data_IF_066355487300
#
_entry.id   IF_066355487300
#
_cell.length_a   1.000
_cell.length_b   1.000
_cell.length_c   1.000
_cell.angle_alpha   90.00
_cell.angle_beta   90.00
_cell.angle_gamma   90.00
#
_symmetry.space_group_name_H-M   'P 1'
#
loop_
_entity.id
_entity.type
_entity.pdbx_description
1 polymer ?
#
# COMPACT_ATOMS: atom_id res chain seq x y z
N UNK A 1 -24.72 4.26 10.20
CA UNK A 1 -23.76 4.74 9.93
C UNK A 1 -22.49 4.26 10.15
N UNK A 2 -21.70 2.83 10.34
CA UNK A 2 -20.60 2.76 10.97
C UNK A 2 -20.63 0.96 10.41
N UNK A 3 -19.24 0.86 9.76
CA UNK A 3 -19.09 -0.27 8.60
C UNK A 3 -17.23 0.15 8.67
N UNK A 4 -16.95 0.60 9.77
CA UNK A 4 -15.11 0.70 9.17
C UNK A 4 -14.37 -0.45 9.63
N UNK A 5 -14.47 -0.93 8.54
CA UNK A 5 -14.25 -2.40 7.89
C UNK A 5 -12.18 -2.46 8.36
N UNK A 6 -11.99 -2.62 9.62
CA UNK A 6 -11.04 -2.44 10.29
C UNK A 6 -9.68 -3.53 9.57
N UNK A 7 -9.89 -3.50 8.22
CA UNK A 7 -8.90 -4.70 7.78
C UNK A 7 -7.83 -4.20 7.62
N UNK A 8 -6.77 -4.08 8.29
CA UNK A 8 -5.20 -4.47 8.62
C UNK A 8 -4.43 -5.69 8.00
N UNK A 9 -3.53 -5.34 6.79
CA UNK A 9 -2.71 -6.47 6.55
C UNK A 9 -1.05 -6.03 7.37
N UNK A 10 -0.39 -7.08 7.72
CA UNK A 10 0.94 -6.94 7.85
C UNK A 10 1.73 -7.35 6.96
N UNK A 11 2.44 -6.38 6.41
CA UNK A 11 3.42 -6.48 4.48
C UNK A 11 4.56 -6.76 5.25
N UNK A 12 5.14 -6.88 4.45
CA UNK A 12 6.79 -6.88 4.29
C UNK A 12 7.07 -5.81 2.87
N UNK A 13 8.05 -4.82 3.13
CA UNK A 13 8.21 -4.14 2.24
C UNK A 13 9.65 -4.61 1.69
N UNK A 14 8.38 -4.75 -0.19
CA UNK A 14 9.79 -4.57 -1.29
C UNK A 14 10.03 -3.64 -1.80
N UNK A 15 11.14 -3.67 -3.19
CA UNK A 15 11.36 -2.59 -3.87
C UNK A 15 9.74 -2.53 -5.42
N UNK A 16 9.31 -1.67 -5.74
CA UNK A 16 8.55 -1.46 -6.67
C UNK A 16 9.57 -1.26 -7.98
N UNK A 17 9.04 -1.63 -8.81
CA UNK A 17 9.52 -1.67 -10.52
C UNK A 17 9.68 -0.41 -10.85
N UNK A 18 11.00 -0.20 -11.53
CA UNK A 18 11.70 1.37 -11.61
C UNK A 18 10.80 1.91 -12.73
N UNK A 19 9.43 1.65 -13.33
CA UNK A 19 8.59 2.17 -14.01
C UNK A 19 7.47 2.95 -13.27
N UNK A 20 7.40 2.27 -11.86
CA UNK A 20 6.45 2.79 -10.92
C UNK A 20 7.37 3.51 -9.84
N UNK A 21 8.42 4.08 -9.99
CA UNK A 21 9.03 4.74 -9.45
C UNK A 21 8.54 6.59 -9.48
N UNK A 22 8.20 7.33 -8.03
CA UNK A 22 7.60 9.10 -8.44
C UNK A 22 6.16 8.79 -8.36
N UNK A 23 5.45 7.73 -8.69
CA UNK A 23 4.46 7.76 -8.90
C UNK A 23 3.38 7.21 -7.86
N UNK A 24 3.98 7.45 -6.71
CA UNK A 24 2.99 6.94 -5.49
C UNK A 24 2.20 5.42 -5.41
N UNK A 25 2.78 4.72 -5.86
CA UNK A 25 1.70 3.12 -6.03
C UNK A 25 2.56 1.81 -5.00
N UNK A 26 1.66 1.12 -4.39
CA UNK A 26 1.92 0.79 -3.42
C UNK A 26 1.22 -1.25 -4.74
N UNK A 27 2.29 -1.73 -5.19
CA UNK A 27 1.61 -3.18 -5.58
C UNK A 27 1.31 -3.85 -4.50
N UNK A 28 0.37 -4.67 -4.24
CA UNK A 28 -0.33 -5.72 -2.98
C UNK A 28 -1.13 -6.98 -4.39
N UNK A 29 -0.73 -7.77 -3.70
CA UNK A 29 -1.14 -9.77 -3.89
C UNK A 29 -2.40 -9.26 -4.75
N UNK A 30 -3.42 -9.46 -5.09
CA UNK A 30 -4.90 -9.60 -5.62
C UNK A 30 -5.56 -10.28 -4.21
N UNK A 31 -5.09 -11.54 -3.40
CA UNK A 31 -5.28 -12.29 -2.41
C UNK A 31 -5.10 -11.32 -1.20
N UNK A 32 -4.42 -10.87 -1.12
CA UNK A 32 -4.00 -9.32 -0.17
C UNK A 32 -5.19 -7.97 -0.70
N UNK A 33 -5.37 -7.43 -1.67
CA UNK A 33 -6.26 -6.72 -2.40
C UNK A 33 -7.40 -7.42 -1.37
N UNK A 34 -7.59 -8.25 -1.56
CA UNK A 34 -9.58 -8.43 -1.30
C UNK A 34 -9.50 -8.87 0.46
N UNK A 35 -8.80 -9.68 1.00
CA UNK A 35 -8.71 -9.49 2.28
C UNK A 35 -8.80 -7.81 3.22
N UNK A 36 -8.32 -7.12 2.33
CA UNK A 36 -8.36 -5.70 2.69
C UNK A 36 -9.19 -4.24 2.10
N UNK A 37 -10.28 -5.43 1.44
CA UNK A 37 -11.37 -4.76 0.41
C UNK A 37 -10.96 -3.87 -0.22
N UNK A 38 -9.83 -3.92 -0.79
CA UNK A 38 -9.67 -2.97 -1.40
C UNK A 38 -9.33 -3.24 -2.99
N UNK A 39 -10.08 -2.20 -3.31
CA UNK A 39 -9.96 -2.07 -5.14
C UNK A 39 -8.62 -1.61 -6.07
N UNK A 40 -8.43 -2.11 -7.76
CA UNK A 40 -7.25 -1.69 -8.56
C UNK A 40 -7.92 0.29 -8.74
N UNK A 41 -6.80 0.94 -7.85
CA UNK A 41 -6.94 2.23 -8.03
C UNK A 41 -7.24 2.97 -6.71
N UNK A 42 -7.75 2.13 -5.58
CA UNK A 42 -7.87 2.70 -4.12
C UNK A 42 -7.11 2.99 -3.60
N UNK A 43 -7.24 3.80 -2.76
CA UNK A 43 -5.86 4.33 -1.61
C UNK A 43 -5.84 3.58 -0.50
N UNK A 44 -4.41 3.11 0.01
CA UNK A 44 -4.39 2.49 1.00
C UNK A 44 -3.56 3.16 2.08
N UNK A 45 -3.60 3.23 2.94
CA UNK A 45 -2.58 3.73 3.69
C UNK A 45 -1.48 2.93 4.23
N UNK A 46 -0.52 2.75 4.83
CA UNK A 46 0.87 2.58 4.91
C UNK A 46 1.45 3.23 5.90
N UNK A 47 1.52 2.17 7.11
CA UNK A 47 2.29 2.77 8.17
C UNK A 47 3.75 2.12 8.64
N UNK A 48 4.66 2.70 8.36
CA UNK A 48 5.61 2.40 9.40
C UNK A 48 5.95 3.28 10.42
N UNK A 49 6.97 3.73 10.75
CA UNK A 49 7.40 4.75 11.96
C UNK A 49 6.82 5.82 11.60
N UNK A 50 6.54 6.34 10.49
CA UNK A 50 5.35 7.05 10.20
C UNK A 50 4.08 6.57 9.05
N UNK A 51 3.29 7.47 8.95
CA UNK A 51 2.31 7.00 8.14
C UNK A 51 2.52 7.95 6.43
N UNK A 52 1.90 6.74 5.51
CA UNK A 52 1.92 7.28 3.93
C UNK A 52 0.65 6.51 3.52
N UNK A 53 0.65 7.36 2.24
CA UNK A 53 -0.68 6.59 1.86
C UNK A 53 -0.24 6.46 0.19
N UNK A 54 -0.40 5.87 -0.42
CA UNK A 54 -0.57 5.27 -2.06
C UNK A 54 -1.16 4.63 -2.76
N UNK A 55 -1.20 4.53 -4.37
CA UNK A 55 -2.38 3.87 -4.56
C UNK A 55 -2.15 2.72 -5.17
N UNK A 56 -3.00 1.65 -4.30
CA UNK A 56 -3.10 0.39 -4.82
C UNK A 56 -3.03 -0.09 -5.96
N UNK A 57 -2.82 -0.81 -6.46
CA UNK A 57 -2.05 -1.53 -7.61
C UNK A 57 -1.92 -3.12 -7.31
N UNK A 58 -2.45 -3.97 -8.36
CA UNK A 58 -2.20 -5.70 -8.59
C UNK A 58 -0.27 -5.86 -8.74
N UNK A 59 0.23 -6.85 -7.83
CA UNK A 59 1.18 -7.28 -8.10
C UNK A 59 1.40 -8.36 -9.29
N UNK A 60 2.55 -7.97 -9.81
CA UNK A 60 3.15 -9.20 -10.79
C UNK A 60 2.75 -10.70 -10.43
N UNK A 61 2.64 -11.70 -11.42
CA UNK A 61 2.53 -13.19 -10.88
C UNK A 61 3.63 -13.56 -10.07
N UNK A 62 4.65 -13.12 -10.24
CA UNK A 62 5.99 -13.00 -10.03
C UNK A 62 6.43 -13.26 -8.01
N UNK A 63 5.28 -11.89 -7.64
CA UNK A 63 5.77 -10.97 -6.22
C UNK A 63 4.44 -11.93 -5.58
N UNK A 64 3.19 -12.52 -6.05
CA UNK A 64 1.85 -13.13 -5.36
C UNK A 64 2.48 -13.72 -4.32
N UNK A 65 1.71 -14.39 -3.41
CA UNK A 65 1.76 -15.29 -2.31
C UNK A 65 3.02 -14.74 -1.16
N UNK A 66 3.76 -14.34 -1.34
CA UNK A 66 4.94 -13.29 -0.87
C UNK A 66 4.38 -12.45 0.53
N UNK A 67 3.07 -12.05 0.86
CA UNK A 67 3.04 -11.07 1.95
C UNK A 67 3.52 -9.79 1.49
N UNK A 68 4.11 -9.20 0.30
CA UNK A 68 5.22 -8.20 0.32
C UNK A 68 4.16 -6.97 -0.41
N UNK A 69 4.37 -5.82 0.00
CA UNK A 69 3.96 -4.51 -0.45
C UNK A 69 5.42 -3.71 -1.41
N UNK A 70 4.91 -3.72 -2.54
CA UNK A 70 6.12 -2.97 -3.79
C UNK A 70 5.69 -1.55 -3.34
N UNK A 71 6.63 -1.00 -3.19
CA UNK A 71 6.92 0.29 -3.11
C UNK A 71 7.87 1.00 -3.54
N UNK A 72 7.82 2.40 -3.74
CA UNK A 72 9.17 3.09 -4.33
C UNK A 72 9.75 3.58 -3.26
N UNK A 73 10.91 4.38 -3.71
CA UNK A 73 12.14 5.09 -2.40
C UNK A 73 11.19 5.99 -1.76
N UNK A 74 10.78 6.83 -2.11
CA UNK A 74 9.95 8.38 -1.79
C UNK A 74 8.36 7.96 -0.80
N UNK A 75 7.92 6.94 -1.20
CA UNK A 75 6.62 6.18 -0.10
C UNK A 75 7.44 5.78 0.94
N UNK A 76 8.48 4.65 0.68
CA UNK A 76 9.46 4.49 2.10
C UNK A 76 9.99 5.39 2.52
N UNK A 77 10.86 6.52 2.15
CA UNK A 77 11.22 7.69 3.01
C UNK A 77 10.06 7.94 3.52
N UNK A 78 8.90 8.45 3.73
CA UNK A 78 7.00 8.85 3.97
C UNK A 78 7.04 8.36 4.95
N UNK A 79 7.08 7.00 4.55
CA UNK A 79 6.22 5.68 5.71
C UNK A 79 7.62 5.69 7.01
N UNK A 80 8.91 5.85 6.72
CA UNK A 80 9.92 5.87 7.56
C UNK A 80 9.94 4.40 7.57
N UNK A 81 10.22 3.78 6.29
CA UNK A 81 10.04 2.12 6.01
C UNK A 81 11.26 1.69 5.67
N UNK A 82 11.61 0.66 5.67
CA UNK A 82 13.25 -0.03 4.76
C UNK A 82 12.63 -1.52 4.21
N UNK A 83 13.66 -1.30 3.28
CA UNK A 83 12.97 -3.01 2.70
C UNK A 83 13.22 -4.07 3.37
N UNK A 84 12.50 -5.01 3.45
CA UNK A 84 12.62 -6.26 4.04
C UNK A 84 11.40 -6.02 5.54
N UNK A 85 11.35 -4.32 5.84
CA UNK A 85 10.14 -4.38 6.97
C UNK A 85 9.08 -4.29 6.99
N UNK A 86 7.97 -5.35 7.73
CA UNK A 86 6.90 -5.53 8.14
C UNK A 86 6.41 -4.12 8.34
N UNK A 87 5.10 -3.75 7.57
CA UNK A 87 4.32 -2.46 7.85
C UNK A 87 3.10 -3.07 7.65
N UNK A 88 1.98 -1.95 8.48
CA UNK A 88 0.79 -2.36 8.40
C UNK A 88 0.09 -1.30 7.40
N UNK A 89 -0.95 -2.38 6.33
CA UNK A 89 -1.39 -1.72 4.99
C UNK A 89 -2.94 -1.78 5.83
N UNK A 90 -3.54 -0.66 4.86
CA UNK A 90 -4.49 -0.68 5.43
C UNK A 90 -5.62 0.07 4.10
N UNK A 91 -7.07 -0.54 3.70
CA UNK A 91 -8.25 0.44 2.70
C UNK A 91 -8.12 1.92 3.35
N UNK A 92 -8.08 3.04 2.69
CA UNK A 92 -8.74 4.67 3.79
C UNK A 92 -9.44 4.72 2.62
N UNK A 93 -10.60 5.46 2.98
CA UNK A 93 -11.80 6.18 2.38
C UNK A 93 -11.01 8.05 1.90
N UNK A 94 -10.65 7.72 1.21
CA UNK A 94 -10.22 9.40 0.40
C UNK A 94 -10.97 10.83 0.05
N UNK A 95 -11.32 11.71 0.45
CA UNK A 95 -12.29 12.77 -0.08
C UNK A 95 -11.16 13.32 -1.03
N UNK A 96 -11.69 13.95 -2.01
CA UNK A 96 -11.48 15.07 -2.87
C UNK A 96 -10.64 16.25 -2.06
N UNK A 97 -9.94 16.95 -2.23
CA UNK A 97 -9.40 17.84 -1.60
C UNK A 97 -9.91 19.41 -1.93
N UNK A 98 -10.09 20.16 -0.56
CA UNK A 98 -10.98 20.91 -1.47
C UNK A 98 -9.79 22.65 -1.75
N UNK A 99 -8.74 22.40 -1.33
CA UNK A 99 -7.61 23.40 -1.49
C UNK A 99 -6.12 22.86 -1.60
N UNK A 100 -5.45 23.01 -1.95
CA UNK A 100 -4.15 22.72 -2.41
C UNK A 100 -2.90 23.66 -1.73
#
# INVERSE_FOLDING_TARGET
MADSGNHSLKLKVSEAPAKDLGRGLARLDPADMAKLEAEIGDIVQIAGKRTTVAKAMPAYKEERGKSRVQIDGLCRENAGAALDQVVEVRKIAVRPAKRV
#
